data_IF_228981026630
#
_entry.id   IF_228981026630
#
_cell.length_a   1.000
_cell.length_b   1.000
_cell.length_c   1.000
_cell.angle_alpha   90.00
_cell.angle_beta   90.00
_cell.angle_gamma   90.00
#
_symmetry.space_group_name_H-M   'P 1'
#
loop_
_entity.id
_entity.type
_entity.pdbx_description
1 polymer ?
#
# COMPACT_ATOMS: atom_id res chain seq x y z
N UNK A 1 1.33 18.44 14.21
CA UNK A 1 0.91 18.32 12.58
C UNK A 1 1.72 18.49 11.77
N UNK A 2 2.35 17.86 11.19
CA UNK A 2 2.63 17.95 9.70
C UNK A 2 2.15 16.68 8.61
N UNK A 3 2.02 17.25 6.89
CA UNK A 3 1.52 16.44 6.40
C UNK A 3 2.90 15.61 5.90
N UNK A 4 2.34 13.70 5.89
CA UNK A 4 3.18 13.08 5.34
C UNK A 4 3.10 12.68 4.26
N UNK A 5 1.96 12.64 3.41
CA UNK A 5 1.50 12.09 1.79
C UNK A 5 0.21 12.80 1.11
N UNK A 6 0.34 12.76 -0.22
CA UNK A 6 -0.86 13.29 -1.04
C UNK A 6 -0.97 11.80 -1.57
N UNK A 7 -2.28 11.51 -1.45
CA UNK A 7 -2.43 10.15 -1.87
C UNK A 7 -3.14 10.19 -3.19
N UNK A 8 -3.49 9.40 -4.08
CA UNK A 8 -4.05 9.47 -5.59
C UNK A 8 -5.42 9.02 -5.57
N UNK A 9 -6.13 8.60 -4.06
CA UNK A 9 -7.34 8.31 -3.62
C UNK A 9 -7.80 8.36 -2.23
N UNK A 10 -9.01 8.28 -2.23
CA UNK A 10 -9.74 7.91 -0.56
C UNK A 10 -9.25 6.83 -0.40
N UNK A 11 -9.63 5.20 -0.84
CA UNK A 11 -8.62 4.46 -0.43
C UNK A 11 -7.55 3.98 -0.31
N UNK A 12 -6.43 4.64 -1.01
CA UNK A 12 -4.83 4.77 -0.37
C UNK A 12 -4.83 5.82 0.44
N UNK A 13 -5.48 6.48 0.85
CA UNK A 13 -5.45 7.35 2.29
C UNK A 13 -5.48 6.95 3.40
N UNK A 14 -6.98 5.76 2.94
CA UNK A 14 -7.60 5.10 4.66
C UNK A 14 -6.25 4.00 4.71
N UNK A 15 -5.86 3.44 3.53
CA UNK A 15 -4.55 2.40 3.88
C UNK A 15 -3.48 3.09 4.33
N UNK A 16 -3.00 3.67 4.00
CA UNK A 16 -2.08 4.12 4.54
C UNK A 16 -2.06 4.86 6.22
N UNK A 17 -3.22 5.40 6.50
CA UNK A 17 -3.53 5.79 7.90
C UNK A 17 -3.62 4.72 8.57
N UNK A 18 -4.30 3.55 7.92
CA UNK A 18 -4.61 2.12 8.87
C UNK A 18 -3.54 1.68 9.32
N UNK A 19 -2.29 1.35 8.34
CA UNK A 19 -0.97 1.05 8.42
C UNK A 19 -0.37 1.98 9.56
N UNK A 20 -0.27 3.50 9.81
CA UNK A 20 0.19 3.97 10.31
C UNK A 20 -0.42 3.86 11.93
N UNK A 21 -1.49 3.55 12.02
CA UNK A 21 -2.35 3.26 13.23
C UNK A 21 -2.03 2.14 13.82
N UNK A 22 -2.21 0.54 13.20
CA UNK A 22 -1.50 -0.57 13.83
C UNK A 22 0.04 -0.20 13.81
N UNK A 23 0.77 0.90 13.76
CA UNK A 23 2.05 0.93 14.11
C UNK A 23 2.20 2.14 15.06
N UNK A 24 1.09 2.88 16.04
CA UNK A 24 0.94 3.49 16.92
C UNK A 24 1.07 4.46 16.05
N UNK A 25 1.18 5.08 15.51
CA UNK A 25 1.40 6.78 14.90
C UNK A 25 -0.38 7.31 14.43
N UNK A 26 -0.78 8.21 15.05
CA UNK A 26 -1.78 9.13 15.08
C UNK A 26 -1.88 9.97 13.67
N UNK A 27 -2.52 9.45 12.64
CA UNK A 27 -2.40 10.14 11.57
C UNK A 27 -3.71 10.52 11.33
N UNK A 28 -4.21 11.83 10.94
CA UNK A 28 -5.79 12.16 10.27
C UNK A 28 -5.45 12.38 8.36
N UNK A 29 -6.68 11.98 7.62
CA UNK A 29 -7.05 11.90 6.58
C UNK A 29 -7.98 13.55 6.37
N UNK A 30 -7.14 14.06 5.08
CA UNK A 30 -8.08 15.83 5.14
C UNK A 30 -8.50 15.63 2.94
N UNK A 31 -9.36 16.42 3.18
CA UNK A 31 -9.54 16.49 1.24
C UNK A 31 -10.56 15.34 1.00
N UNK A 32 -11.08 14.52 1.88
CA UNK A 32 -12.24 12.84 1.83
C UNK A 32 -13.44 13.38 1.20
N UNK A 33 -13.87 14.44 1.64
CA UNK A 33 -15.10 15.13 2.29
C UNK A 33 -15.98 15.41 0.37
N UNK A 34 -15.22 15.23 -0.50
CA UNK A 34 -15.88 15.86 -2.38
C UNK A 34 -16.52 14.92 -3.05
N UNK A 35 -16.43 13.97 -2.18
CA UNK A 35 -17.40 12.86 -3.68
C UNK A 35 -18.53 12.57 -3.51
N UNK A 36 -18.91 13.16 -2.50
CA UNK A 36 -20.58 13.27 -2.11
C UNK A 36 -21.52 14.46 -2.99
N UNK A 37 -20.70 15.41 -3.00
CA UNK A 37 -21.08 16.45 -3.88
C UNK A 37 -20.63 17.12 -5.35
N UNK A 38 -20.67 15.85 -5.95
CA UNK A 38 -20.19 15.40 -7.25
C UNK A 38 -20.78 16.97 -8.35
N UNK A 39 -21.23 17.41 -7.80
CA UNK A 39 -21.59 19.02 -8.84
C UNK A 39 -21.00 20.12 -8.72
N UNK A 40 -20.53 20.47 -7.37
CA UNK A 40 -20.16 21.83 -7.54
C UNK A 40 -18.82 22.30 -6.94
N UNK A 41 -17.73 20.80 -6.99
CA UNK A 41 -16.52 21.12 -6.27
C UNK A 41 -15.09 20.88 -7.21
N UNK A 42 -14.08 21.16 -7.13
CA UNK A 42 -12.94 21.17 -8.00
C UNK A 42 -12.51 19.66 -7.66
N UNK A 43 -12.10 19.24 -9.24
CA UNK A 43 -12.39 17.12 -9.53
C UNK A 43 -10.91 17.13 -8.83
N UNK A 44 -9.98 18.21 -8.51
CA UNK A 44 -8.64 17.84 -8.29
C UNK A 44 -8.23 17.89 -6.71
N UNK A 45 -8.77 17.84 -5.99
CA UNK A 45 -8.57 17.90 -4.52
C UNK A 45 -8.53 16.14 -4.11
N UNK A 46 -7.12 15.76 -4.00
CA UNK A 46 -6.85 14.41 -3.72
C UNK A 46 -6.41 14.40 -1.85
N UNK A 47 -7.14 13.50 -1.34
CA UNK A 47 -6.43 13.19 0.34
C UNK A 47 -5.27 12.94 0.36
N UNK A 48 -4.86 13.92 1.61
CA UNK A 48 -4.11 14.42 2.35
C UNK A 48 -3.88 13.65 3.88
N UNK A 49 -2.75 12.92 3.64
CA UNK A 49 -2.49 11.94 4.81
C UNK A 49 -1.16 12.96 6.02
N UNK A 50 -1.82 13.18 7.40
CA UNK A 50 -1.03 13.86 7.97
C UNK A 50 -0.62 13.71 9.01
N UNK A 51 0.61 13.44 9.98
CA UNK A 51 0.78 13.22 11.43
C UNK A 51 0.17 13.74 12.41
N UNK A 52 -0.26 13.62 13.46
CA UNK A 52 -0.47 14.25 14.47
C UNK A 52 0.46 14.46 15.17
N UNK A 53 1.39 14.29 15.79
CA UNK A 53 2.43 13.91 16.37
C UNK A 53 3.52 14.81 15.77
N UNK A 54 4.32 15.85 16.03
CA UNK A 54 5.37 16.14 15.33
C UNK A 54 6.73 15.42 14.95
N UNK A 55 7.30 14.43 16.00
CA UNK A 55 8.02 13.95 16.51
C UNK A 55 7.84 12.52 15.91
N UNK A 56 6.50 12.18 15.39
CA UNK A 56 6.48 10.51 14.93
C UNK A 56 6.60 11.20 13.91
N UNK A 57 6.45 12.07 12.93
CA UNK A 57 7.22 12.08 11.25
C UNK A 57 8.01 11.25 10.72
N UNK A 58 9.67 11.03 11.56
CA UNK A 58 10.44 10.31 10.79
C UNK A 58 10.00 8.85 10.73
N UNK A 59 10.06 8.65 11.17
CA UNK A 59 8.87 6.80 12.09
C UNK A 59 7.58 6.93 10.90
N UNK A 60 7.09 7.45 10.57
CA UNK A 60 5.86 7.68 9.63
C UNK A 60 6.29 7.69 8.10
N UNK A 61 7.65 8.37 7.91
CA UNK A 61 7.87 8.30 6.68
C UNK A 61 9.03 6.82 6.45
N UNK A 62 9.79 6.79 7.44
CA UNK A 62 9.88 5.34 6.76
C UNK A 62 8.81 4.10 6.78
N UNK A 63 7.66 4.13 7.66
CA UNK A 63 6.77 3.17 6.75
C UNK A 63 5.58 3.69 6.09
N UNK A 64 5.94 4.61 5.54
CA UNK A 64 5.26 5.39 3.75
C UNK A 64 6.28 4.44 3.23
N UNK A 65 7.83 4.84 3.29
CA UNK A 65 8.28 4.50 2.46
C UNK A 65 8.50 2.77 2.00
N UNK A 66 8.29 2.03 3.32
CA UNK A 66 8.43 0.23 3.38
C UNK A 66 6.69 0.02 2.70
N UNK A 67 6.05 0.68 2.75
CA UNK A 67 4.50 0.40 2.06
C UNK A 67 4.48 0.57 0.99
N UNK A 68 5.38 2.00 0.21
CA UNK A 68 5.23 2.08 -1.58
C UNK A 68 6.10 1.28 -2.08
N UNK A 69 7.18 0.99 -1.29
CA UNK A 69 7.95 -0.20 -2.20
C UNK A 69 7.41 -1.31 -2.32
N UNK A 70 6.58 -2.13 -0.90
CA UNK A 70 6.02 -3.38 -1.36
C UNK A 70 4.71 -3.20 -2.35
N UNK A 71 4.24 -2.21 -2.36
CA UNK A 71 3.37 -2.06 -3.32
C UNK A 71 3.17 -1.88 -5.00
N UNK A 72 4.85 -1.40 -4.95
CA UNK A 72 5.43 -1.08 -6.24
C UNK A 72 6.22 -2.97 -6.57
N UNK A 73 6.71 -3.33 -5.49
CA UNK A 73 7.12 -4.59 -5.57
C UNK A 73 6.11 -5.77 -6.40
N UNK A 74 5.26 -5.65 -5.97
CA UNK A 74 3.34 -6.63 -6.12
C UNK A 74 3.13 -6.14 -6.97
N UNK A 75 3.33 -4.81 -7.69
CA UNK A 75 2.80 -4.68 -8.77
C UNK A 75 3.66 -4.64 -9.90
N UNK A 76 4.97 -4.77 -10.07
CA UNK A 76 5.78 -5.26 -10.53
C UNK A 76 6.62 -6.69 -10.68
N UNK A 77 5.76 -7.70 -9.62
CA UNK A 77 5.98 -8.91 -9.92
C UNK A 77 5.81 -9.87 -10.98
N UNK A 78 6.49 -10.90 -11.35
CA UNK A 78 6.55 -11.65 -12.29
C UNK A 78 5.72 -13.37 -12.38
N UNK A 79 4.76 -12.75 -13.28
CA UNK A 79 3.78 -14.46 -13.33
C UNK A 79 4.75 -15.70 -13.34
N UNK A 80 4.14 -16.26 -12.67
CA UNK A 80 5.06 -17.83 -12.51
C UNK A 80 3.71 -19.08 -12.77
N UNK A 81 4.78 -19.94 -12.71
CA UNK A 81 3.82 -21.38 -12.79
C UNK A 81 3.77 -22.11 -11.86
N UNK A 82 2.87 -22.85 -11.15
CA UNK A 82 2.47 -23.17 -10.43
C UNK A 82 2.77 -24.54 -10.27
N UNK A 83 3.63 -25.11 -8.99
CA UNK A 83 4.35 -26.71 -9.16
C UNK A 83 3.14 -27.53 -8.77
N UNK A 84 1.79 -27.25 -8.34
CA UNK A 84 1.33 -28.22 -8.12
C UNK A 84 0.04 -28.07 -8.85
N UNK A 85 0.05 -27.64 -9.67
CA UNK A 85 -1.27 -27.84 -10.95
C UNK A 85 -0.87 -27.66 -12.49
N UNK A 86 0.59 -26.48 -12.18
CA UNK A 86 1.09 -26.34 -13.70
C UNK A 86 0.27 -25.04 -14.39
N UNK A 87 -0.29 -24.67 -13.38
CA UNK A 87 -1.25 -23.07 -13.60
C UNK A 87 -0.51 -21.57 -14.05
N UNK A 88 -0.56 -20.63 -15.13
CA UNK A 88 0.54 -19.27 -15.15
C UNK A 88 -0.62 -18.66 -14.13
N UNK A 89 0.09 -18.14 -13.00
CA UNK A 89 -0.38 -17.38 -11.92
C UNK A 89 0.09 -15.93 -11.86
N UNK A 90 -0.66 -14.77 -11.87
CA UNK A 90 -0.16 -13.69 -12.18
C UNK A 90 0.55 -13.36 -10.71
N UNK A 91 1.98 -12.00 -11.09
CA UNK A 91 2.76 -12.35 -9.67
C UNK A 91 2.66 -11.40 -8.84
N UNK A 92 1.55 -10.64 -8.89
CA UNK A 92 0.48 -10.11 -7.95
C UNK A 92 -0.31 -10.89 -6.82
N UNK A 93 -0.11 -12.50 -6.94
CA UNK A 93 -0.54 -12.81 -6.26
C UNK A 93 0.65 -14.21 -5.53
N UNK A 94 0.36 -14.25 -4.13
CA UNK A 94 1.12 -15.55 -3.34
C UNK A 94 0.44 -16.70 -3.27
N UNK A 95 -0.93 -17.15 -4.12
CA UNK A 95 -1.35 -18.09 -4.11
C UNK A 95 -1.32 -18.38 -5.48
N UNK A 96 -1.82 -19.54 -5.95
CA UNK A 96 -2.25 -20.33 -7.21
C UNK A 96 -3.82 -20.24 -6.81
N UNK A 97 -4.51 -19.57 -7.87
CA UNK A 97 -6.02 -19.03 -7.94
C UNK A 97 -6.43 -20.73 -8.34
N UNK A 98 -6.02 -22.19 -8.86
CA UNK A 98 -6.34 -22.78 -9.15
C UNK A 98 -6.29 -23.90 -8.30
N UNK A 99 -5.43 -24.11 -7.13
CA UNK A 99 -5.34 -25.07 -5.93
C UNK A 99 -4.53 -24.87 -5.32
N UNK A 100 -4.33 -23.33 -4.29
CA UNK A 100 -3.68 -22.80 -3.34
C UNK A 100 -2.61 -22.75 -3.01
N UNK A 101 -1.80 -23.46 -3.94
CA UNK A 101 -0.32 -23.94 -3.49
C UNK A 101 0.26 -22.24 -3.43
N UNK A 102 1.05 -22.23 -2.88
CA UNK A 102 1.82 -20.77 -2.73
C UNK A 102 2.83 -20.51 -3.64
N UNK A 103 3.08 -19.34 -3.76
CA UNK A 103 4.68 -18.98 -4.16
C UNK A 103 6.14 -19.49 -3.44
N UNK A 104 6.74 -19.91 -3.97
CA UNK A 104 8.19 -20.29 -3.49
C UNK A 104 9.07 -18.89 -3.27
N UNK A 105 9.03 -18.70 -2.08
CA UNK A 105 9.93 -17.42 -1.42
C UNK A 105 11.13 -17.91 -1.50
N UNK A 106 12.26 -17.41 -1.19
CA UNK A 106 12.51 -15.68 -1.75
C UNK A 106 12.46 -15.67 -3.26
N UNK A 107 11.56 -14.13 -3.53
CA UNK A 107 11.46 -13.88 -4.82
C UNK A 107 13.38 -13.11 -5.27
N UNK A 108 14.26 -13.25 -3.97
CA UNK A 108 15.32 -12.83 -4.52
C UNK A 108 16.35 -14.40 -3.86
N UNK A 109 17.11 -14.90 -4.62
CA UNK A 109 18.20 -15.76 -4.09
C UNK A 109 19.40 -14.37 -3.75
N UNK A 110 19.51 -14.41 -2.16
CA UNK A 110 19.93 -13.76 -1.38
C UNK A 110 19.73 -13.45 -0.11
N UNK A 111 19.37 -14.78 0.89
CA UNK A 111 20.86 -15.13 1.44
C UNK A 111 20.53 -16.51 1.45
N UNK A 112 21.47 -17.95 0.61
CA UNK A 112 22.14 -18.58 0.77
C UNK A 112 23.58 -18.63 0.67
N UNK A 113 23.98 -18.25 2.21
CA UNK A 113 25.27 -18.61 2.67
C UNK A 113 25.55 -17.54 4.36
#
# INVERSE_FOLDING_TARGET
>A
MQQLYQAADRIEAQLLRDLLDRHHVEARVFGDYLSGAAGELPADVYPTVWVIEDHDLPRAQTLLNDWLAENQARATAASWVCRGCGELVDGSFDLCWRCGQEALWPRTLKDAD
#
